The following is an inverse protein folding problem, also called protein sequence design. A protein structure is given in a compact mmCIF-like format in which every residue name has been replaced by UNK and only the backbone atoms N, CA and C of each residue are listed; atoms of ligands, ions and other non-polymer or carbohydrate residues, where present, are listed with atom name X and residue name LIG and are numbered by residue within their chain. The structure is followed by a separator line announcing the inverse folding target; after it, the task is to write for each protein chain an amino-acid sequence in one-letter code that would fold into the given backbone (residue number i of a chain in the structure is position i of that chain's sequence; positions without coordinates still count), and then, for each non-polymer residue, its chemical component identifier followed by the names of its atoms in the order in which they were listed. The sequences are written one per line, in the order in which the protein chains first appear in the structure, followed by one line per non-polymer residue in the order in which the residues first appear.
data_IF_427598036865
#
_entry.id   IF_427598036865
#
_cell.length_a   1.000
_cell.length_b   1.000
_cell.length_c   1.000
_cell.angle_alpha   90.00
_cell.angle_beta   90.00
_cell.angle_gamma   90.00
#
_symmetry.space_group_name_H-M   'P 1'
#
loop_
_entity.id
_entity.type
_entity.pdbx_description
1 polymer ?
#
# COMPACT_ATOMS: atom_id res chain seq x y z
N UNK A 1 21.80 -8.51 -41.57
CA UNK A 1 20.98 -9.24 -40.30
C UNK A 1 20.96 -8.10 -39.22
N UNK A 2 19.42 -8.33 -39.58
CA UNK A 2 18.96 -7.42 -37.73
C UNK A 2 19.66 -7.78 -37.04
N UNK A 3 20.73 -6.68 -36.24
CA UNK A 3 21.69 -7.35 -35.51
C UNK A 3 20.46 -7.41 -34.01
N UNK A 4 19.97 -8.61 -33.39
CA UNK A 4 19.34 -8.87 -32.83
C UNK A 4 18.73 -7.66 -31.79
N UNK A 5 17.72 -6.55 -31.17
CA UNK A 5 17.84 -6.00 -30.07
C UNK A 5 18.30 -6.46 -28.93
N UNK A 6 17.93 -7.50 -28.26
CA UNK A 6 18.03 -8.33 -27.23
C UNK A 6 19.73 -8.38 -26.97
N UNK A 7 20.49 -8.38 -27.64
CA UNK A 7 21.80 -8.63 -27.53
C UNK A 7 22.59 -7.29 -26.75
N UNK A 8 21.84 -6.10 -26.91
CA UNK A 8 22.22 -4.68 -26.10
C UNK A 8 21.90 -5.39 -24.88
N UNK A 9 20.76 -5.43 -24.45
CA UNK A 9 20.09 -6.31 -23.14
C UNK A 9 20.63 -7.29 -22.14
N UNK A 10 21.55 -8.08 -22.46
CA UNK A 10 22.41 -9.06 -22.13
C UNK A 10 23.39 -8.06 -21.50
N UNK A 11 23.84 -7.30 -21.89
CA UNK A 11 24.91 -6.15 -21.44
C UNK A 11 24.53 -6.25 -20.10
N UNK A 12 25.47 -6.33 -18.58
CA UNK A 12 25.26 -6.04 -17.04
C UNK A 12 24.40 -4.52 -16.96
N UNK A 13 25.03 -3.64 -17.72
CA UNK A 13 24.31 -2.19 -17.34
C UNK A 13 22.64 -2.66 -17.53
N UNK A 14 22.30 -2.89 -18.72
CA UNK A 14 21.11 -3.09 -19.33
C UNK A 14 20.21 -4.45 -18.35
N UNK A 15 20.94 -5.38 -18.10
CA UNK A 15 20.26 -6.27 -16.93
C UNK A 15 19.95 -5.80 -15.57
N UNK A 16 20.68 -4.79 -15.19
CA UNK A 16 20.39 -3.65 -13.95
C UNK A 16 19.29 -3.10 -13.85
N UNK A 17 19.36 -2.22 -15.11
CA UNK A 17 17.82 -1.29 -15.44
C UNK A 17 16.48 -2.59 -15.61
N UNK A 18 16.92 -3.71 -16.05
CA UNK A 18 15.53 -4.37 -16.63
C UNK A 18 15.22 -5.07 -14.92
N UNK A 19 15.99 -5.12 -13.62
CA UNK A 19 16.04 -5.41 -12.19
C UNK A 19 15.72 -4.53 -11.71
N UNK A 20 16.13 -3.21 -11.78
CA UNK A 20 15.45 -2.48 -11.43
C UNK A 20 13.98 -1.73 -11.49
N UNK A 21 13.49 -1.73 -12.78
CA UNK A 21 12.34 -1.69 -13.14
C UNK A 21 11.18 -2.78 -12.79
N UNK A 22 11.46 -4.03 -12.67
CA UNK A 22 10.52 -4.87 -12.02
C UNK A 22 10.43 -4.86 -10.61
N UNK A 23 11.90 -4.27 -9.68
CA UNK A 23 11.58 -3.60 -8.19
C UNK A 23 10.65 -2.20 -8.04
N UNK A 24 10.90 -1.67 -8.90
CA UNK A 24 10.35 -0.39 -8.99
C UNK A 24 8.51 -0.67 -9.16
N UNK A 25 8.31 -2.18 -9.34
CA UNK A 25 7.05 -2.75 -9.50
C UNK A 25 6.34 -2.45 -11.29
N UNK A 26 7.16 -2.51 -12.06
CA UNK A 26 6.34 -2.60 -13.35
C UNK A 26 6.42 -3.83 -13.84
N UNK A 27 4.99 -3.55 -15.05
CA UNK A 27 5.40 -5.10 -15.05
C UNK A 27 5.53 -5.04 -16.69
N UNK A 28 5.40 -6.61 -17.02
CA UNK A 28 6.45 -6.87 -18.06
C UNK A 28 5.84 -6.45 -19.80
N UNK A 29 4.69 -6.12 -19.15
CA UNK A 29 4.21 -5.04 -20.89
C UNK A 29 4.84 -3.64 -20.68
N UNK A 30 4.82 -3.07 -18.94
CA UNK A 30 5.22 -1.69 -19.14
C UNK A 30 6.93 -2.11 -19.58
N UNK A 31 7.60 -2.91 -18.91
CA UNK A 31 9.04 -3.15 -19.41
C UNK A 31 9.12 -3.25 -20.93
N UNK A 32 8.77 -3.70 -21.51
CA UNK A 32 8.34 -4.09 -23.00
C UNK A 32 8.19 -2.77 -23.80
N UNK A 33 7.35 -1.89 -23.57
CA UNK A 33 7.07 -0.97 -23.83
C UNK A 33 8.52 0.28 -23.83
N UNK A 34 8.73 0.56 -22.52
CA UNK A 34 10.46 0.83 -22.35
C UNK A 34 11.28 0.69 -23.30
N UNK A 35 11.15 -0.56 -23.55
CA UNK A 35 12.13 -1.23 -24.35
C UNK A 35 12.27 -1.19 -25.85
N UNK A 36 10.82 -0.83 -26.30
CA UNK A 36 10.55 -0.42 -27.44
C UNK A 36 9.98 -1.83 -28.02
N UNK A 37 9.50 -2.79 -27.50
CA UNK A 37 9.90 -4.21 -28.32
C UNK A 37 8.08 -4.42 -27.47
N UNK A 38 7.29 -5.60 -28.70
CA UNK A 38 6.17 -5.83 -27.93
C UNK A 38 6.44 -6.92 -26.82
N UNK A 39 4.95 -7.15 -26.00
CA UNK A 39 5.15 -7.82 -24.74
C UNK A 39 5.68 -9.33 -24.89
N UNK A 40 5.03 -10.04 -26.16
CA UNK A 40 5.16 -10.95 -26.56
C UNK A 40 6.82 -11.50 -26.95
N UNK A 41 7.65 -10.43 -27.74
CA UNK A 41 9.20 -10.52 -27.86
C UNK A 41 9.88 -10.55 -26.17
N UNK A 42 9.23 -10.24 -25.93
CA UNK A 42 9.67 -9.51 -23.77
C UNK A 42 9.99 -11.23 -23.19
N UNK A 43 8.58 -11.86 -23.80
CA UNK A 43 7.87 -12.86 -23.14
C UNK A 43 9.23 -14.05 -23.74
N UNK A 44 9.38 -14.25 -25.40
CA UNK A 44 10.46 -15.14 -26.01
C UNK A 44 11.64 -14.68 -25.44
N UNK A 45 12.20 -13.57 -25.42
CA UNK A 45 13.82 -13.27 -24.48
C UNK A 45 13.59 -13.82 -23.31
N UNK A 46 12.72 -14.04 -22.43
CA UNK A 46 12.56 -14.37 -20.87
C UNK A 46 13.26 -16.01 -20.98
N UNK A 47 12.40 -16.98 -22.11
CA UNK A 47 12.62 -18.31 -22.30
C UNK A 47 13.76 -18.98 -22.93
N UNK A 48 14.44 -17.72 -24.04
CA UNK A 48 15.43 -18.18 -24.62
C UNK A 48 16.90 -17.21 -23.89
N UNK A 49 16.82 -16.94 -22.79
CA UNK A 49 17.47 -15.78 -22.34
C UNK A 49 17.29 -16.21 -20.55
N UNK A 50 18.13 -16.78 -19.73
CA UNK A 50 18.10 -17.28 -18.27
C UNK A 50 18.40 -15.88 -17.67
N UNK A 51 19.39 -14.81 -18.22
CA UNK A 51 19.79 -13.67 -17.42
C UNK A 51 18.65 -12.83 -17.43
N UNK A 52 18.38 -12.87 -18.54
CA UNK A 52 16.28 -11.73 -18.23
C UNK A 52 15.40 -11.88 -17.89
N UNK A 53 14.94 -13.61 -17.90
CA UNK A 53 14.25 -14.32 -16.99
C UNK A 53 14.56 -13.90 -15.29
N UNK A 54 16.08 -13.83 -14.98
CA UNK A 54 16.18 -13.88 -14.14
C UNK A 54 15.80 -12.13 -13.06
N UNK A 55 16.54 -11.16 -14.12
CA UNK A 55 16.38 -9.73 -13.67
C UNK A 55 14.80 -9.54 -13.43
N UNK A 56 14.08 -10.49 -14.44
CA UNK A 56 12.27 -9.96 -13.86
C UNK A 56 11.51 -10.89 -12.69
N UNK A 57 12.51 -11.60 -12.78
CA UNK A 57 11.96 -12.55 -11.46
C UNK A 57 11.10 -12.27 -10.17
N UNK A 58 12.24 -11.09 -9.45
CA UNK A 58 12.04 -10.64 -8.38
C UNK A 58 10.92 -9.04 -8.78
N UNK A 59 9.82 -9.13 -8.28
CA UNK A 59 8.72 -8.06 -8.13
C UNK A 59 9.23 -7.13 -6.86
N UNK A 60 8.52 -6.19 -6.86
CA UNK A 60 8.88 -5.10 -5.81
C UNK A 60 8.66 -5.70 -4.24
N UNK A 61 7.22 -6.03 -4.63
CA UNK A 61 7.25 -6.71 -3.08
C UNK A 61 7.95 -7.95 -2.64
N UNK A 62 8.17 -8.87 -3.02
CA UNK A 62 9.58 -9.80 -3.15
C UNK A 62 10.77 -8.68 -2.42
N UNK A 63 10.98 -8.16 -3.79
CA UNK A 63 12.10 -7.37 -3.45
C UNK A 63 12.29 -6.45 -1.66
N UNK A 64 11.47 -6.05 -1.62
CA UNK A 64 10.76 -5.03 0.02
C UNK A 64 11.50 -6.14 1.04
N UNK A 65 10.67 -7.18 0.61
CA UNK A 65 10.23 -8.46 2.19
C UNK A 65 12.30 -8.96 2.10
N UNK A 66 12.37 -8.96 0.87
CA UNK A 66 14.78 -9.34 1.28
C UNK A 66 14.80 -8.43 2.02
N UNK A 67 14.64 -6.89 1.67
CA UNK A 67 15.61 -5.72 1.98
C UNK A 67 15.36 -6.00 4.07
N UNK A 68 13.96 -6.31 4.02
CA UNK A 68 13.14 -5.99 5.48
C UNK A 68 13.46 -7.00 5.50
N UNK A 69 13.68 -8.51 5.84
CA UNK A 69 14.20 -9.44 6.09
C UNK A 69 15.80 -9.30 6.62
N UNK A 70 16.93 -8.80 5.74
CA UNK A 70 18.38 -8.08 6.19
C UNK A 70 18.51 -7.43 6.90
N UNK A 71 17.76 -6.09 6.61
CA UNK A 71 17.14 -5.11 7.89
C UNK A 71 17.11 -5.76 9.63
N UNK A 72 16.11 -6.90 9.49
CA UNK A 72 15.65 -7.62 10.90
C UNK A 72 16.88 -8.74 10.72
N UNK A 73 17.72 -9.29 10.27
CA UNK A 73 19.07 -9.99 10.71
C UNK A 73 20.08 -8.94 11.27
N UNK A 74 19.92 -7.63 10.63
CA UNK A 74 20.97 -6.63 11.19
C UNK A 74 20.69 -5.88 12.51
N UNK A 75 19.38 -6.01 12.52
CA UNK A 75 18.81 -5.32 13.98
C UNK A 75 19.05 -6.44 14.82
N UNK A 76 18.77 -8.36 14.89
CA UNK A 76 19.05 -9.07 15.91
C UNK A 76 20.72 -9.22 15.82
N UNK A 77 21.53 -8.82 15.24
CA UNK A 77 23.00 -8.71 15.39
C UNK A 77 23.28 -7.75 15.93
N UNK A 78 22.43 -6.51 16.75
CA UNK A 78 22.70 -5.69 17.55
C UNK A 78 23.24 -4.31 16.98
N UNK A 79 22.73 -3.97 15.73
CA UNK A 79 23.33 -2.90 14.60
C UNK A 79 21.80 -1.99 15.44
N UNK A 80 22.59 -0.56 16.20
CA UNK A 80 21.77 0.20 16.98
C UNK A 80 20.31 1.06 16.17
N UNK A 81 21.09 1.19 14.94
CA UNK A 81 19.88 2.05 13.99
C UNK A 81 19.06 0.82 12.95
N UNK A 82 19.46 -0.02 12.94
CA UNK A 82 18.73 -1.02 12.44
C UNK A 82 17.40 -1.53 13.54
N UNK A 83 17.84 -1.64 15.24
CA UNK A 83 17.02 -1.46 15.89
C UNK A 83 15.88 -0.43 16.05
N UNK A 84 16.77 0.75 16.19
CA UNK A 84 15.60 1.78 16.24
C UNK A 84 14.64 2.05 14.93
N UNK A 85 14.70 1.51 13.79
CA UNK A 85 14.29 1.88 12.93
C UNK A 85 13.07 0.55 13.07
N UNK A 86 13.55 -0.56 13.43
CA UNK A 86 12.33 -1.76 13.39
C UNK A 86 11.65 -1.30 14.84
N UNK A 87 12.12 -0.83 15.95
CA UNK A 87 10.74 -0.13 16.76
C UNK A 87 9.82 0.71 16.62
N UNK A 88 10.41 1.84 15.41
CA UNK A 88 9.99 3.17 15.73
C UNK A 88 8.54 2.47 14.51
N UNK A 89 8.74 1.76 13.32
CA UNK A 89 8.10 1.23 12.55
C UNK A 89 6.96 0.32 13.24
N UNK A 90 7.42 -0.64 13.76
CA UNK A 90 6.13 -1.88 13.93
C UNK A 90 5.81 -1.04 15.71
N UNK A 91 6.34 -0.50 16.64
CA UNK A 91 6.07 0.42 17.21
C UNK A 91 5.98 1.80 17.55
N UNK A 92 5.06 1.90 16.82
CA UNK A 92 5.59 3.80 16.31
C UNK A 92 4.62 4.71 17.10
N UNK A 93 3.68 4.17 17.98
CA UNK A 93 2.90 4.93 19.15
C UNK A 93 3.47 4.28 20.35
N UNK A 94 4.59 3.93 20.44
CA UNK A 94 5.41 4.03 21.87
C UNK A 94 7.02 4.41 21.48
N UNK A 95 7.45 4.59 20.35
CA UNK A 95 8.95 5.27 19.93
C UNK A 95 9.07 6.17 18.77
N UNK A 96 7.52 6.75 18.24
CA UNK A 96 8.02 8.12 17.59
C UNK A 96 7.99 9.05 18.33
N UNK A 97 8.74 10.08 18.15
CA UNK A 97 9.47 11.29 18.83
C UNK A 97 8.17 12.03 18.94
N UNK A 98 6.88 11.91 19.12
CA UNK A 98 5.71 12.62 19.46
C UNK A 98 5.77 12.96 20.81
N UNK A 99 5.71 14.27 21.40
CA UNK A 99 5.72 14.99 22.65
C UNK A 99 4.45 15.14 22.91
N UNK A 100 3.28 14.20 22.61
CA UNK A 100 2.15 14.26 22.81
C UNK A 100 1.64 13.21 24.39
N UNK A 101 1.39 13.76 25.34
CA UNK A 101 0.72 13.08 26.50
C UNK A 101 -0.02 12.08 26.07
N UNK A 102 -0.26 11.06 27.10
CA UNK A 102 -0.60 9.47 26.96
C UNK A 102 -2.51 10.01 26.64
N UNK A 103 -2.77 11.17 26.64
CA UNK A 103 -4.44 11.56 26.48
C UNK A 103 -4.48 12.16 25.11
N UNK A 104 -3.05 13.05 24.77
CA UNK A 104 -3.51 13.55 23.86
C UNK A 104 -2.88 12.55 22.55
N UNK A 105 -2.24 11.31 22.90
CA UNK A 105 -2.31 10.19 21.51
C UNK A 105 -3.40 9.39 21.79
N UNK A 106 -4.53 9.41 22.71
CA UNK A 106 -5.62 8.77 22.17
C UNK A 106 -6.58 10.05 21.75
N UNK A 107 -6.62 11.19 21.68
CA UNK A 107 -7.79 11.91 21.13
C UNK A 107 -6.69 12.26 19.66
N UNK A 108 -5.47 11.93 19.50
CA UNK A 108 -4.78 11.87 17.93
C UNK A 108 -5.51 10.79 16.91
N UNK A 109 -5.33 9.09 18.19
CA UNK A 109 -5.99 7.96 17.93
C UNK A 109 -7.33 8.06 17.03
N UNK A 110 -8.54 9.05 17.76
CA UNK A 110 -9.98 8.63 17.98
C UNK A 110 -9.62 9.69 16.39
N UNK A 111 -9.52 11.19 16.73
CA UNK A 111 -8.95 11.54 15.26
C UNK A 111 -8.83 11.05 13.90
N UNK A 112 -7.61 10.26 14.00
CA UNK A 112 -7.29 9.02 12.84
C UNK A 112 -8.41 8.33 12.85
N UNK A 113 -8.82 7.83 13.80
CA UNK A 113 -10.15 6.80 12.60
C UNK A 113 -11.22 7.71 12.78
N UNK A 114 -11.73 8.51 13.37
CA UNK A 114 -12.74 9.70 12.50
C UNK A 114 -12.30 9.91 11.27
N UNK A 115 -11.57 9.94 10.74
CA UNK A 115 -10.73 10.85 9.84
C UNK A 115 -11.04 9.54 8.56
N UNK A 116 -10.44 8.55 9.01
CA UNK A 116 -10.34 7.28 8.27
C UNK A 116 -11.74 7.11 7.65
N UNK A 117 -12.95 6.49 9.13
CA UNK A 117 -13.97 6.61 8.61
C UNK A 117 -14.71 7.47 7.58
N UNK A 118 -14.76 8.90 8.03
CA UNK A 118 -15.11 9.84 7.08
C UNK A 118 -14.52 9.71 5.69
N UNK A 119 -13.42 8.95 5.74
CA UNK A 119 -12.83 9.17 3.97
C UNK A 119 -13.39 7.49 3.51
N UNK A 120 -13.69 6.93 4.13
CA UNK A 120 -14.66 5.53 3.50
C UNK A 120 -16.01 5.94 3.56
N UNK A 121 -16.20 7.03 4.48
CA UNK A 121 -17.66 7.23 3.65
C UNK A 121 -18.11 8.46 2.14
N UNK A 122 -16.72 8.90 2.64
CA UNK A 122 -16.49 9.65 1.37
C UNK A 122 -16.16 8.92 -0.45
N UNK A 123 -15.67 7.86 0.06
CA UNK A 123 -14.89 6.67 -1.23
C UNK A 123 -16.31 6.39 -1.54
N UNK A 124 -17.15 5.48 -0.26
CA UNK A 124 -18.59 5.04 -0.51
C UNK A 124 -19.37 5.97 -1.29
N UNK A 125 -19.55 7.33 -1.09
CA UNK A 125 -20.32 8.19 -1.53
C UNK A 125 -19.72 8.66 -2.67
N UNK A 126 -18.90 8.68 -3.10
CA UNK A 126 -18.45 9.19 -4.63
C UNK A 126 -18.59 7.52 -5.74
N UNK A 127 -18.65 6.69 -5.08
CA UNK A 127 -18.66 4.88 -5.92
C UNK A 127 -20.86 5.38 -6.15
N UNK A 128 -21.41 5.56 -5.07
CA UNK A 128 -23.07 5.55 -4.75
C UNK A 128 -23.19 6.78 -6.45
N UNK A 129 -22.47 7.76 -6.22
CA UNK A 129 -22.48 8.71 -7.67
C UNK A 129 -22.03 9.04 -8.70
N UNK A 130 -21.56 7.77 -8.93
CA UNK A 130 -21.11 7.28 -10.04
C UNK A 130 -22.09 5.99 -10.58
N UNK A 131 -22.49 5.56 -10.06
CA UNK A 131 -23.72 3.88 -10.42
C UNK A 131 -25.18 4.91 -10.14
N UNK A 132 -25.69 5.67 -9.47
CA UNK A 132 -26.67 6.40 -9.36
C UNK A 132 -27.16 7.30 -9.19
N UNK A 133 -25.93 8.18 -9.53
CA UNK A 133 -26.01 10.00 -9.38
C UNK A 133 -26.57 10.67 -8.20
N UNK A 134 -26.94 11.80 -8.56
CA UNK A 134 -27.51 12.32 -7.15
C UNK A 134 -28.23 11.57 -6.31
N UNK A 135 -29.43 11.60 -6.65
CA UNK A 135 -30.55 10.99 -6.07
C UNK A 135 -30.10 9.53 -5.27
N UNK A 136 -28.89 8.89 -5.91
CA UNK A 136 -28.68 7.63 -4.93
C UNK A 136 -27.54 8.23 -3.54
N UNK A 137 -27.42 9.90 -3.74
CA UNK A 137 -26.44 9.93 -2.35
C UNK A 137 -26.87 10.48 -1.45
N UNK A 138 -28.61 11.06 -1.90
CA UNK A 138 -29.54 11.79 -1.31
C UNK A 138 -30.06 10.82 -0.62
N UNK A 139 -30.10 9.50 -0.89
CA UNK A 139 -31.06 8.54 -0.16
C UNK A 139 -29.82 7.95 0.64
N UNK A 140 -28.68 7.97 0.15
CA UNK A 140 -28.04 7.45 1.14
C UNK A 140 -27.77 8.50 2.40
N UNK A 141 -27.41 9.68 2.40
CA UNK A 141 -27.76 10.44 3.30
C UNK A 141 -28.61 10.61 4.55
N UNK A 142 -29.68 10.32 3.80
CA UNK A 142 -30.93 10.24 4.87
C UNK A 142 -30.86 8.94 5.45
N UNK A 143 -30.57 7.66 5.29
CA UNK A 143 -30.45 6.71 5.61
C UNK A 143 -29.05 6.90 6.41
N UNK A 144 -28.08 6.93 6.47
CA UNK A 144 -27.16 8.06 7.50
C UNK A 144 -27.89 8.90 8.86
N UNK A 145 -28.75 9.77 8.11
CA UNK A 145 -29.30 10.81 9.40
C UNK A 145 -30.36 9.72 10.55
N UNK A 146 -31.05 8.53 9.52
CA UNK A 146 -31.87 7.79 10.13
C UNK A 146 -31.55 7.18 11.02
N UNK A 147 -29.81 6.39 10.94
CA UNK A 147 -29.06 5.41 11.74
C UNK A 147 -28.10 6.46 13.05
N UNK A 148 -28.16 7.90 12.55
CA UNK A 148 -27.42 8.20 13.38
C UNK A 148 -28.29 8.69 14.57
N UNK A 149 -29.92 9.15 14.48
CA UNK A 149 -30.83 9.87 15.19
C UNK A 149 -31.67 8.06 16.18
N UNK A 150 -31.44 6.56 15.65
CA UNK A 150 -31.46 5.70 16.08
C UNK A 150 -30.94 5.28 17.18
N UNK A 151 -29.07 5.47 16.52
CA UNK A 151 -28.36 5.46 17.57
C UNK A 151 -28.35 6.04 18.91
N UNK A 152 -29.00 7.46 18.61
CA UNK A 152 -29.31 8.90 19.34
C UNK A 152 -30.40 8.15 20.77
N UNK A 153 -31.10 7.87 20.02
CA UNK A 153 -32.59 7.17 21.27
C UNK A 153 -32.03 5.87 21.77
N UNK A 154 -30.98 4.70 21.23
CA UNK A 154 -30.37 3.47 22.05
C UNK A 154 -29.81 4.11 23.13
N UNK A 155 -29.10 4.96 22.96
CA UNK A 155 -27.57 5.46 24.33
C UNK A 155 -28.90 6.29 25.43
N UNK A 156 -29.75 6.60 24.97
CA UNK A 156 -31.18 7.41 26.41
C UNK A 156 -31.47 6.21 26.77
N UNK A 157 -32.26 4.91 25.79
CA UNK A 157 -32.94 3.64 26.52
C UNK A 157 -31.71 2.88 27.44
N UNK A 158 -30.82 2.57 27.55
CA UNK A 158 -29.64 2.26 27.90
C UNK A 158 -29.11 2.94 29.19
N UNK A 159 -28.60 4.00 29.33
CA UNK A 159 -28.50 5.04 30.31
C UNK A 159 -29.80 4.97 31.43
N UNK A 160 -30.79 5.06 30.65
CA UNK A 160 -31.90 4.78 31.99
C UNK A 160 -32.25 3.44 32.78
N UNK A 161 -31.97 2.08 31.97
CA UNK A 161 -31.67 0.74 32.84
C UNK A 161 -30.76 1.10 33.48
N UNK A 162 -29.29 1.59 33.39
CA UNK A 162 -28.17 1.33 34.44
C UNK A 162 -28.58 1.69 35.86
N UNK A 163 -29.27 2.51 35.93
CA UNK A 163 -29.92 3.18 37.40
C UNK A 163 -30.64 2.35 38.10
N UNK A 164 -30.86 1.27 38.11
CA UNK A 164 -31.91 0.79 39.07
C UNK A 164 -31.37 -0.48 39.48
#
# INVERSE_FOLDING_TARGET
MAVGRYQKWLEPENLLLLQGWKRDGLSDEQIAQKIGIAPRTLENWKKQHVQIMQCLKVGKEQANFIIENELFKKAKSGNVTAMIFYLKNNWRSKYNDSQLSPDELKLAEAKSRKTNAEADIAEYKAKVLEESGSSGVELLNEYLDKLDALSDKEVKQDGAKADV
#
